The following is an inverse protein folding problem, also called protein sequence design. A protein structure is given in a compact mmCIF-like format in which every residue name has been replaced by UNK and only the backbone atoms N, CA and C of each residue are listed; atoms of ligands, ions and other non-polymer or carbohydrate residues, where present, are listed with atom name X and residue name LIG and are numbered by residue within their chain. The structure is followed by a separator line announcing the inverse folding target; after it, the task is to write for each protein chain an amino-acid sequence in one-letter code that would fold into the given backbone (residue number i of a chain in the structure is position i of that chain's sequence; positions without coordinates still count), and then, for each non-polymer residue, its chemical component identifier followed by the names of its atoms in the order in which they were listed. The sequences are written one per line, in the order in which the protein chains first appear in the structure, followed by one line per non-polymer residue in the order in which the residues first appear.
data_IF_874483761219
#
_entry.id   IF_874483761219
#
_cell.length_a   1.000
_cell.length_b   1.000
_cell.length_c   1.000
_cell.angle_alpha   90.00
_cell.angle_beta   90.00
_cell.angle_gamma   90.00
#
_symmetry.space_group_name_H-M   'P 1'
#
loop_
_entity.id
_entity.type
_entity.pdbx_description
1 polymer ?
#
# COMPACT_ATOMS: atom_id res chain seq x y z
N UNK A 1 -16.55 -10.22 11.70
CA UNK A 1 -17.44 -9.47 11.12
C UNK A 1 -16.44 -8.38 10.54
N UNK A 2 -16.15 -8.18 9.16
CA UNK A 2 -15.69 -7.36 8.14
C UNK A 2 -15.59 -5.99 8.59
N UNK A 3 -15.35 -4.96 8.66
CA UNK A 3 -15.44 -3.23 8.37
C UNK A 3 -14.55 -2.54 7.46
N UNK A 4 -15.17 -2.57 6.37
CA UNK A 4 -14.80 -1.87 5.08
C UNK A 4 -13.84 -0.55 5.29
N UNK A 5 -13.21 -0.47 4.52
CA UNK A 5 -12.11 0.92 4.66
C UNK A 5 -12.83 2.40 4.86
N UNK A 6 -13.89 2.21 4.01
CA UNK A 6 -14.65 3.20 3.37
C UNK A 6 -15.73 3.53 5.00
N UNK A 7 -16.09 2.71 5.34
CA UNK A 7 -16.48 3.03 7.34
C UNK A 7 -15.79 3.13 8.22
N UNK A 8 -14.54 2.41 7.82
CA UNK A 8 -13.39 3.00 9.01
C UNK A 8 -13.24 4.54 8.61
N UNK A 9 -12.80 5.24 7.62
CA UNK A 9 -12.99 6.13 7.24
C UNK A 9 -14.41 7.66 7.46
N UNK A 10 -15.06 6.55 7.44
CA UNK A 10 -16.10 7.45 7.76
C UNK A 10 -16.48 7.94 9.12
N UNK A 11 -16.09 6.67 9.87
CA UNK A 11 -16.14 7.26 11.12
C UNK A 11 -14.89 7.83 12.16
N UNK A 12 -14.08 8.04 11.57
CA UNK A 12 -12.63 9.15 11.95
C UNK A 12 -13.23 10.14 12.81
N UNK A 13 -12.28 10.12 13.42
CA UNK A 13 -12.42 11.92 14.55
C UNK A 13 -11.15 12.90 13.93
N UNK A 14 -11.69 13.54 13.93
CA UNK A 14 -10.68 14.91 13.57
C UNK A 14 -10.67 16.21 15.05
N UNK A 15 -9.40 16.08 15.38
CA UNK A 15 -9.48 17.28 16.54
C UNK A 15 -7.86 17.81 15.86
N UNK A 16 -7.84 19.36 15.56
CA UNK A 16 -6.92 20.17 15.37
C UNK A 16 -5.97 19.04 14.25
N UNK A 17 -4.59 19.30 14.71
CA UNK A 17 -3.71 18.24 13.63
C UNK A 17 -3.57 16.82 13.54
N UNK A 18 -5.03 16.56 14.31
CA UNK A 18 -4.92 15.17 14.72
C UNK A 18 -5.69 13.90 14.46
N UNK A 19 -5.91 13.09 13.62
CA UNK A 19 -6.59 12.01 13.04
C UNK A 19 -7.36 10.77 13.74
N UNK A 20 -7.99 10.51 14.65
CA UNK A 20 -8.22 9.12 15.54
C UNK A 20 -9.26 8.37 14.75
N UNK A 21 -8.44 7.02 13.97
CA UNK A 21 -9.05 5.92 13.66
C UNK A 21 -9.50 4.75 14.48
N UNK A 22 -10.45 3.89 14.11
CA UNK A 22 -10.65 2.41 14.99
C UNK A 22 -10.51 1.59 13.72
N UNK A 23 -9.35 1.05 14.38
CA UNK A 23 -8.48 0.05 13.44
C UNK A 23 -9.43 -1.34 13.97
N UNK A 24 -9.57 -2.30 13.02
CA UNK A 24 -10.40 -3.74 13.07
C UNK A 24 -9.38 -4.77 13.14
N UNK A 25 -9.64 -5.79 13.66
CA UNK A 25 -8.68 -6.70 13.82
C UNK A 25 -8.51 -7.67 12.35
N UNK A 26 -9.81 -7.60 11.12
CA UNK A 26 -9.77 -7.73 10.19
C UNK A 26 -9.19 -7.62 9.24
N UNK A 27 -7.93 -6.08 9.61
CA UNK A 27 -7.15 -5.76 9.02
C UNK A 27 -5.70 -5.80 9.09
N UNK A 28 -5.38 -6.54 9.65
CA UNK A 28 -3.99 -7.25 10.30
C UNK A 28 -3.22 -8.13 9.55
N UNK A 29 -1.92 -8.03 9.43
CA UNK A 29 -1.30 -9.00 8.89
C UNK A 29 -0.35 -9.73 9.90
N UNK A 30 -0.24 -10.94 10.62
CA UNK A 30 0.12 -11.30 11.70
C UNK A 30 -0.47 -10.37 12.83
N UNK A 31 0.23 -9.65 14.06
CA UNK A 31 0.03 -8.55 15.36
C UNK A 31 -0.13 -7.22 15.02
N UNK A 32 0.28 -6.73 13.53
CA UNK A 32 0.26 -5.50 13.25
C UNK A 32 -1.12 -5.39 12.46
N UNK A 33 -1.33 -4.07 12.23
CA UNK A 33 -2.34 -3.70 10.98
C UNK A 33 -1.59 -3.79 9.78
N UNK A 34 -2.22 -3.85 8.33
CA UNK A 34 -1.34 -4.27 7.54
C UNK A 34 -1.10 -2.90 6.96
N UNK A 35 0.33 -3.01 6.39
CA UNK A 35 0.92 -1.29 6.21
C UNK A 35 0.66 -0.17 4.87
N UNK A 36 -0.06 -0.62 4.25
CA UNK A 36 -1.08 -0.38 2.87
C UNK A 36 -2.07 0.51 3.52
N UNK A 37 -2.42 -0.15 4.63
CA UNK A 37 -4.10 -0.08 5.40
C UNK A 37 -3.18 1.50 6.28
N UNK A 38 -1.90 1.09 6.84
CA UNK A 38 -2.02 2.47 7.82
C UNK A 38 -1.34 3.65 7.07
N UNK A 39 -0.62 3.20 5.84
CA UNK A 39 -0.25 4.15 4.85
C UNK A 39 -1.52 5.07 4.44
N UNK A 40 -2.35 4.35 3.76
CA UNK A 40 -3.48 4.79 3.14
C UNK A 40 -4.69 5.72 4.35
N UNK A 41 -4.42 5.51 5.78
CA UNK A 41 -4.93 6.36 6.75
C UNK A 41 -4.12 7.68 7.21
N UNK A 42 -2.54 7.50 6.96
CA UNK A 42 -1.89 8.74 6.59
C UNK A 42 -2.03 9.66 5.83
N UNK A 43 -2.83 9.21 4.43
CA UNK A 43 -2.50 10.60 3.76
C UNK A 43 -4.38 10.68 3.88
N UNK A 44 -5.60 10.28 3.90
CA UNK A 44 -6.53 10.74 4.45
C UNK A 44 -6.52 11.83 5.81
N UNK A 45 -5.40 11.58 6.88
CA UNK A 45 -4.94 12.25 7.68
C UNK A 45 -4.73 13.22 7.29
N UNK A 46 -3.29 13.42 6.35
CA UNK A 46 -3.00 15.02 6.16
C UNK A 46 -3.86 15.55 5.17
N UNK A 47 -4.80 14.86 4.43
CA UNK A 47 -5.80 15.74 4.15
C UNK A 47 -6.87 16.71 4.78
N UNK A 48 -7.13 15.79 5.40
CA UNK A 48 -8.07 16.27 6.30
C UNK A 48 -7.84 17.45 7.58
N UNK A 49 -6.27 17.29 7.97
CA UNK A 49 -6.20 18.26 8.61
C UNK A 49 -5.40 19.42 8.18
N UNK A 50 -4.73 19.30 7.04
CA UNK A 50 -4.39 20.60 6.23
C UNK A 50 -5.44 21.00 4.97
N UNK A 51 -6.38 20.29 4.42
CA UNK A 51 -7.07 21.14 3.23
C UNK A 51 -6.07 20.61 2.47
N UNK A 52 -5.42 19.99 1.94
CA UNK A 52 -4.62 20.00 0.88
C UNK A 52 -5.16 19.40 -0.78
N UNK A 53 -5.77 19.94 -1.38
CA UNK A 53 -6.54 19.49 -2.33
C UNK A 53 -5.37 19.20 -3.79
N UNK A 54 -4.11 19.42 -3.78
CA UNK A 54 -3.29 19.22 -4.48
C UNK A 54 -2.75 17.37 -4.64
N UNK A 55 -2.43 16.84 -5.52
CA UNK A 55 -2.77 15.28 -6.02
C UNK A 55 -0.89 14.71 -4.85
N UNK A 56 -1.12 13.72 -4.62
CA UNK A 56 -0.20 13.03 -3.62
C UNK A 56 0.70 12.58 -5.07
N UNK A 57 2.59 12.93 -4.67
CA UNK A 57 3.37 12.78 -5.85
C UNK A 57 4.00 12.11 -5.12
N UNK A 58 4.40 11.70 -3.83
CA UNK A 58 5.55 10.62 -3.05
C UNK A 58 4.92 10.50 -1.84
N UNK A 59 4.73 9.52 -1.24
CA UNK A 59 5.05 8.90 0.08
C UNK A 59 5.96 7.87 0.77
N UNK A 60 6.12 8.15 1.51
CA UNK A 60 7.74 7.95 2.59
C UNK A 60 7.15 7.37 4.01
N UNK A 61 7.30 6.37 3.94
CA UNK A 61 6.67 5.25 5.19
C UNK A 61 7.93 4.40 5.83
N UNK A 62 7.97 4.60 7.18
CA UNK A 62 9.23 3.99 7.95
C UNK A 62 7.97 2.91 9.47
N UNK A 63 7.80 1.85 9.44
CA UNK A 63 7.03 1.05 10.14
C UNK A 63 8.05 1.23 11.31
N UNK A 64 7.44 1.70 11.93
CA UNK A 64 8.44 1.56 13.33
C UNK A 64 8.28 0.82 14.72
N UNK A 65 7.03 0.31 14.57
CA UNK A 65 6.73 -0.75 15.27
C UNK A 65 5.21 -1.51 15.39
N UNK A 66 4.54 -2.09 15.66
CA UNK A 66 3.68 -2.55 15.51
C UNK A 66 2.03 -1.80 15.81
N UNK A 67 1.17 -2.01 15.17
CA UNK A 67 0.31 -1.21 15.54
C UNK A 67 -0.90 -2.52 15.50
N UNK A 68 -1.74 -3.05 16.91
CA UNK A 68 -2.55 -4.04 16.90
C UNK A 68 -4.31 -3.14 16.30
N UNK A 69 -4.91 -4.13 16.79
CA UNK A 69 -6.42 -3.28 16.58
C UNK A 69 -6.91 -2.39 17.36
N UNK A 70 -7.22 -1.44 17.60
CA UNK A 70 -8.36 -0.65 18.22
C UNK A 70 -7.83 1.03 17.36
N UNK A 71 -7.84 2.38 18.85
CA UNK A 71 -7.58 3.03 18.46
C UNK A 71 -6.13 3.49 17.95
N UNK A 72 -6.22 4.17 16.49
CA UNK A 72 -4.85 4.99 15.56
C UNK A 72 -4.84 6.18 15.92
N UNK A 73 -3.91 7.29 16.53
CA UNK A 73 -3.82 8.34 16.14
C UNK A 73 -2.96 8.45 15.11
N UNK A 74 -2.97 9.71 14.38
CA UNK A 74 -2.58 10.10 13.12
C UNK A 74 -2.19 12.09 13.64
N UNK A 75 -1.07 12.28 14.02
CA UNK A 75 -0.57 13.17 14.13
C UNK A 75 0.16 13.80 13.18
N UNK A 76 -0.21 15.00 12.45
CA UNK A 76 0.02 15.35 11.14
C UNK A 76 0.59 17.30 11.56
N UNK A 77 1.78 17.17 10.22
CA UNK A 77 2.83 18.38 10.66
C UNK A 77 3.16 19.31 9.49
N UNK A 78 2.71 20.18 8.86
CA UNK A 78 3.35 20.69 7.71
C UNK A 78 4.67 21.11 7.90
N UNK A 79 5.58 20.53 6.77
CA UNK A 79 6.98 20.85 7.07
C UNK A 79 7.19 22.26 5.93
N UNK A 80 6.60 22.07 5.08
CA UNK A 80 7.02 23.04 4.14
C UNK A 80 5.58 23.41 3.46
N UNK A 81 4.89 24.37 3.15
CA UNK A 81 4.33 24.47 1.78
C UNK A 81 4.66 25.77 1.04
N UNK A 82 4.85 25.84 -0.45
CA UNK A 82 5.40 26.51 -1.22
C UNK A 82 4.11 26.67 -2.40
N UNK A 83 4.07 27.51 -3.47
CA UNK A 83 3.02 27.65 -4.06
C UNK A 83 2.26 26.61 -4.83
N UNK A 84 3.52 25.45 -5.19
CA UNK A 84 3.08 24.37 -6.14
C UNK A 84 3.66 23.23 -5.26
N UNK A 85 4.30 23.19 -4.22
CA UNK A 85 4.80 21.79 -3.64
C UNK A 85 4.30 21.84 -2.16
N UNK A 86 3.06 21.36 -1.77
CA UNK A 86 3.74 21.24 0.21
C UNK A 86 4.24 19.54 0.39
N UNK A 87 4.92 19.42 1.67
CA UNK A 87 5.78 18.43 2.27
C UNK A 87 4.76 18.57 4.11
N UNK A 88 4.11 16.93 4.00
CA UNK A 88 3.69 17.15 5.02
C UNK A 88 4.12 15.66 6.07
N UNK A 89 4.58 15.61 7.18
CA UNK A 89 4.70 14.72 8.25
C UNK A 89 3.55 14.25 8.55
N UNK A 90 3.33 12.91 8.99
CA UNK A 90 2.74 12.40 9.66
C UNK A 90 2.91 11.45 10.57
N UNK A 91 2.81 11.61 11.86
CA UNK A 91 3.19 10.41 12.87
C UNK A 91 1.38 9.36 12.96
N UNK A 92 2.30 8.26 13.31
CA UNK A 92 1.17 7.01 14.06
C UNK A 92 1.88 6.77 15.01
N UNK A 93 0.45 6.66 15.67
CA UNK A 93 0.84 5.95 16.91
C UNK A 93 -0.33 5.44 17.79
N UNK A 94 -0.06 3.79 18.55
CA UNK A 94 -0.68 3.10 19.21
C UNK A 94 -0.28 3.21 20.42
N UNK A 95 -1.56 2.97 21.37
CA UNK A 95 -1.16 3.50 22.93
C UNK A 95 0.05 4.07 23.27
N UNK A 96 0.47 5.49 22.42
CA UNK A 96 0.56 6.87 23.10
C UNK A 96 2.50 5.88 22.69
N UNK A 97 2.72 5.47 22.06
CA UNK A 97 3.98 4.86 21.09
C UNK A 97 4.09 5.27 19.93
N UNK A 98 4.69 5.67 19.14
CA UNK A 98 5.51 6.09 17.92
C UNK A 98 5.50 4.53 17.36
N UNK A 99 4.43 4.17 16.48
CA UNK A 99 4.45 3.31 15.79
C UNK A 99 4.76 3.33 13.85
N UNK A 100 4.69 4.37 13.73
CA UNK A 100 5.29 4.70 12.29
C UNK A 100 5.41 6.56 11.64
N UNK A 101 5.95 6.74 10.73
CA UNK A 101 6.01 7.68 10.26
C UNK A 101 6.02 7.72 8.46
N UNK A 102 5.24 8.88 8.43
CA UNK A 102 4.74 8.95 6.93
C UNK A 102 5.33 10.75 6.76
N UNK A 103 5.90 10.42 5.40
CA UNK A 103 6.15 11.97 4.52
C UNK A 103 5.28 11.71 3.13
N UNK A 104 4.44 12.86 3.15
CA UNK A 104 3.57 13.29 2.19
C UNK A 104 3.94 14.21 1.03
N UNK A 105 4.19 14.29 -0.17
CA UNK A 105 4.74 15.44 -1.08
C UNK A 105 3.49 15.37 -1.84
N UNK A 106 2.08 16.40 -1.76
CA UNK A 106 1.84 16.77 -2.43
C UNK A 106 2.14 17.99 -3.57
N UNK A 107 1.76 17.87 -4.93
CA UNK A 107 2.12 18.49 -5.71
C UNK A 107 1.37 18.86 -6.97
N UNK A 108 1.30 20.27 -7.13
CA UNK A 108 -0.37 21.03 -8.45
C UNK A 108 0.83 20.69 -9.67
N UNK A 109 0.18 20.49 -10.36
CA UNK A 109 0.72 20.53 -12.17
C UNK A 109 1.29 21.63 -12.56
N UNK A 110 2.57 21.17 -13.27
CA UNK A 110 2.86 22.84 -13.78
C UNK A 110 3.36 22.58 -15.23
N UNK A 111 3.17 23.42 -16.32
CA UNK A 111 3.74 23.87 -17.06
C UNK A 111 5.33 24.19 -17.54
N UNK A 112 5.57 22.75 -18.62
CA UNK A 112 6.86 22.59 -18.59
C UNK A 112 7.00 22.11 -19.94
N UNK A 113 8.53 22.42 -20.59
CA UNK A 113 8.98 21.73 -21.92
C UNK A 113 9.36 20.39 -22.12
N UNK A 114 9.19 19.53 -20.96
CA UNK A 114 9.06 18.32 -20.17
C UNK A 114 8.27 17.48 -21.04
N UNK A 115 9.18 16.74 -22.62
CA UNK A 115 7.63 15.74 -22.92
C UNK A 115 7.08 15.02 -21.75
N UNK A 116 5.92 14.62 -22.36
CA UNK A 116 5.19 13.34 -21.55
C UNK A 116 5.56 11.83 -21.66
N UNK A 117 6.40 11.33 -20.51
CA UNK A 117 6.73 10.00 -20.96
C UNK A 117 5.77 9.07 -20.52
N UNK A 118 4.98 8.34 -21.24
CA UNK A 118 3.95 7.68 -20.57
C UNK A 118 4.70 5.62 -20.45
N UNK A 119 5.00 5.34 -19.92
CA UNK A 119 5.47 4.32 -19.64
C UNK A 119 4.53 3.20 -19.96
N UNK A 120 5.23 2.07 -20.77
CA UNK A 120 4.57 0.66 -21.76
C UNK A 120 4.01 -0.18 -20.65
N UNK A 121 2.66 -0.47 -20.21
CA UNK A 121 2.22 -1.58 -19.90
C UNK A 121 2.48 -3.00 -20.88
N UNK A 122 2.98 -3.83 -19.90
CA UNK A 122 3.09 -5.50 -20.16
C UNK A 122 2.13 -6.00 -19.39
N UNK A 123 1.14 -6.63 -20.12
CA UNK A 123 -0.28 -7.48 -19.73
C UNK A 123 0.51 -9.07 -19.27
N UNK A 124 0.44 -9.35 -17.96
CA UNK A 124 0.57 -10.79 -17.76
C UNK A 124 0.20 -11.83 -18.58
N UNK A 125 1.07 -13.00 -18.48
CA UNK A 125 1.00 -14.16 -19.88
C UNK A 125 -0.48 -14.98 -19.57
N UNK A 126 -1.04 -14.71 -18.08
CA UNK A 126 -2.38 -15.21 -18.32
C UNK A 126 -3.51 -14.59 -17.68
N UNK A 127 -4.98 -14.36 -18.45
CA UNK A 127 -5.80 -13.99 -18.11
C UNK A 127 -6.27 -14.06 -16.82
N UNK A 128 -6.89 -13.59 -16.18
CA UNK A 128 -7.54 -13.23 -14.88
C UNK A 128 -8.75 -14.17 -14.58
N UNK A 129 -9.33 -14.60 -15.33
CA UNK A 129 -10.60 -14.88 -15.23
C UNK A 129 -9.72 -16.48 -15.00
N UNK A 130 -9.24 -16.59 -16.03
CA UNK A 130 -8.50 -18.66 -15.87
C UNK A 130 -7.16 -18.61 -14.41
N UNK A 131 -7.63 -17.74 -13.63
CA UNK A 131 -6.29 -17.88 -12.49
C UNK A 131 -7.20 -17.99 -11.13
N UNK A 132 -6.94 -19.23 -10.22
CA UNK A 132 -7.43 -19.20 -8.56
C UNK A 132 -7.81 -18.13 -8.04
N UNK A 133 -8.65 -17.47 -7.40
CA UNK A 133 -8.30 -16.67 -6.62
C UNK A 133 -7.46 -17.06 -5.34
N UNK A 134 -6.53 -16.33 -4.66
CA UNK A 134 -5.92 -16.95 -3.24
C UNK A 134 -7.13 -16.62 -2.12
N UNK A 135 -7.08 -18.32 -1.55
CA UNK A 135 -8.52 -17.94 -0.85
C UNK A 135 -7.82 -17.41 0.62
N UNK A 136 -8.73 -16.88 0.94
CA UNK A 136 -8.39 -16.27 2.80
C UNK A 136 -9.09 -17.69 3.53
N UNK A 137 -7.74 -17.96 4.36
CA UNK A 137 -7.86 -18.90 5.07
C UNK A 137 -7.79 -18.79 6.45
N UNK A 138 -8.63 -18.45 7.59
CA UNK A 138 -8.49 -17.95 9.03
C UNK A 138 -7.33 -18.54 9.86
N UNK A 139 -6.48 -17.84 10.00
CA UNK A 139 -5.30 -18.22 11.59
C UNK A 139 -4.10 -18.60 10.63
N UNK A 140 -3.84 -18.50 8.99
CA UNK A 140 -3.56 -18.97 8.21
C UNK A 140 -2.69 -17.89 7.49
N UNK A 141 -4.12 -17.18 6.60
CA UNK A 141 -3.33 -16.09 5.61
C UNK A 141 -3.86 -14.97 6.15
N UNK A 142 -3.10 -13.58 6.48
CA UNK A 142 -3.28 -12.11 6.91
C UNK A 142 -4.73 -12.08 6.48
N UNK A 143 -5.36 -11.26 7.78
CA UNK A 143 -6.62 -11.15 8.17
C UNK A 143 -7.04 -9.74 7.32
N UNK A 144 -6.32 -9.30 6.74
CA UNK A 144 -6.54 -8.46 5.63
C UNK A 144 -6.84 -8.88 3.89
N UNK A 145 -6.29 -10.07 4.14
CA UNK A 145 -7.18 -10.80 2.83
C UNK A 145 -8.62 -10.76 2.67
N UNK A 146 -9.20 -10.59 3.61
CA UNK A 146 -10.91 -10.73 3.83
C UNK A 146 -11.11 -9.23 2.83
N UNK A 147 -10.15 -8.66 2.98
CA UNK A 147 -10.57 -6.96 1.66
C UNK A 147 -10.13 -6.75 0.51
N UNK A 148 -9.25 -7.85 0.27
CA UNK A 148 -8.56 -7.83 -1.08
C UNK A 148 -8.22 -9.10 -1.63
N UNK A 149 -8.62 -8.83 -3.28
CA UNK A 149 -8.48 -10.47 -3.81
C UNK A 149 -7.39 -10.62 -4.67
N UNK A 150 -6.98 -11.79 -4.57
CA UNK A 150 -5.45 -11.76 -5.42
C UNK A 150 -5.33 -12.82 -6.37
N UNK A 151 -4.89 -13.19 -7.70
CA UNK A 151 -4.74 -13.85 -8.16
C UNK A 151 -3.18 -14.04 -9.43
N UNK A 152 -2.21 -15.20 -9.12
CA UNK A 152 -1.03 -15.04 -9.44
C UNK A 152 -1.27 -15.30 -10.89
N UNK A 153 -0.23 -14.57 -11.33
CA UNK A 153 0.44 -14.64 -13.24
C UNK A 153 1.53 -15.50 -13.65
N UNK A 154 2.16 -14.83 -12.61
CA UNK A 154 3.78 -15.18 -12.61
C UNK A 154 4.35 -15.15 -11.14
N UNK A 155 5.60 -15.77 -11.26
CA UNK A 155 6.39 -16.36 -9.64
C UNK A 155 5.34 -17.52 -9.71
N UNK A 156 5.01 -17.35 -7.68
CA UNK A 156 4.42 -18.34 -7.03
C UNK A 156 4.18 -17.46 -5.30
N UNK A 157 3.05 -17.85 -5.22
CA UNK A 157 2.19 -17.99 -3.62
C UNK A 157 3.46 -18.03 -2.51
N UNK A 158 3.16 -17.26 -1.26
CA UNK A 158 4.47 -17.43 -0.60
C UNK A 158 4.32 -18.94 -0.20
N UNK A 159 5.74 -19.48 0.46
CA UNK A 159 5.76 -20.83 1.06
C UNK A 159 5.50 -22.17 0.64
N UNK A 160 5.63 -22.05 -0.76
CA UNK A 160 5.71 -23.18 -1.94
C UNK A 160 6.97 -23.81 -2.12
N UNK A 161 8.28 -23.50 -1.27
CA UNK A 161 9.53 -23.56 -1.84
C UNK A 161 9.89 -23.31 -3.81
N UNK A 162 9.06 -22.88 -4.23
CA UNK A 162 9.17 -22.47 -5.67
C UNK A 162 10.16 -21.08 -5.75
N UNK A 163 11.33 -21.06 -5.72
CA UNK A 163 12.50 -19.99 -5.69
C UNK A 163 11.96 -18.77 -6.73
N UNK A 164 11.54 -17.77 -6.71
CA UNK A 164 10.89 -16.90 -7.48
C UNK A 164 11.32 -15.79 -7.03
N UNK A 165 12.18 -14.54 -7.71
CA UNK A 165 13.04 -13.20 -7.34
C UNK A 165 11.45 -12.58 -8.05
N UNK A 166 10.38 -12.69 -8.77
CA UNK A 166 9.71 -11.59 -8.80
C UNK A 166 7.87 -12.40 -9.28
N UNK A 167 7.60 -11.18 -9.02
CA UNK A 167 5.80 -11.73 -8.78
C UNK A 167 4.95 -10.72 -10.43
N UNK A 168 4.03 -11.48 -10.92
CA UNK A 168 3.07 -10.63 -11.48
C UNK A 168 1.52 -10.78 -11.06
N UNK A 169 0.64 -9.79 -10.41
CA UNK A 169 -0.35 -10.23 -9.65
C UNK A 169 -1.39 -9.79 -9.91
N UNK A 170 -2.51 -9.93 -10.03
CA UNK A 170 -3.83 -8.96 -10.53
C UNK A 170 -4.44 -8.81 -9.12
N UNK A 171 -4.81 -8.00 -8.32
CA UNK A 171 -5.01 -7.60 -7.08
C UNK A 171 -6.68 -6.22 -7.73
N UNK A 172 -7.74 -6.78 -6.59
CA UNK A 172 -8.49 -5.42 -6.40
C UNK A 172 -8.73 -5.98 -5.30
N UNK A 173 -9.69 -4.27 -4.49
CA UNK A 173 -10.12 -4.02 -3.13
C UNK A 173 -12.23 -4.58 -3.20
N UNK A 174 -12.26 -5.25 -2.39
CA UNK A 174 -13.80 -5.77 -1.99
C UNK A 174 -14.75 -4.32 -1.60
N UNK A 175 -13.70 -3.64 -1.34
CA UNK A 175 -15.06 -2.03 -0.83
C UNK A 175 -14.69 -1.03 -2.54
N UNK A 176 -15.89 -0.86 -2.92
CA UNK A 176 -15.86 -0.07 -3.67
C UNK A 176 -16.15 1.38 -3.48
N UNK A 177 -16.05 2.04 -2.22
CA UNK A 177 -16.24 3.33 -2.21
C UNK A 177 -15.14 3.82 -1.71
N UNK A 178 -13.89 3.55 -1.75
CA UNK A 178 -12.49 4.25 -1.86
C UNK A 178 -12.25 4.90 -3.13
N UNK A 179 -11.84 6.27 -2.54
CA UNK A 179 -11.51 7.41 -3.67
C UNK A 179 -10.14 6.58 -4.11
N UNK A 180 -10.18 6.74 -5.61
CA UNK A 180 -8.49 6.26 -6.35
C UNK A 180 -7.27 6.05 -5.68
N UNK A 181 -7.11 7.67 -4.90
CA UNK A 181 -5.56 7.77 -4.45
C UNK A 181 -5.62 6.32 -3.57
N UNK A 182 -6.50 6.40 -2.08
CA UNK A 182 -6.86 6.21 -1.09
C UNK A 182 -6.88 4.47 -1.27
N UNK A 183 -7.03 3.74 -2.51
CA UNK A 183 -7.28 2.71 -2.71
C UNK A 183 -5.76 2.61 -3.73
N UNK A 184 -5.15 3.02 -4.90
CA UNK A 184 -4.10 3.12 -5.18
C UNK A 184 -2.82 2.96 -3.81
N UNK A 185 -2.81 3.48 -2.73
CA UNK A 185 -1.94 3.36 -1.73
C UNK A 185 -2.13 2.12 -1.24
N UNK A 186 -3.41 2.00 -0.73
CA UNK A 186 -3.72 0.48 -0.23
C UNK A 186 -3.23 -0.57 -1.11
N UNK A 187 -3.52 -0.89 -2.06
CA UNK A 187 -3.05 -1.81 -3.13
C UNK A 187 -1.94 -2.41 -3.48
N UNK A 188 -1.10 -0.98 -3.43
CA UNK A 188 0.67 -0.87 -3.56
C UNK A 188 1.04 -1.73 -2.62
N UNK A 189 1.05 -2.05 -1.59
CA UNK A 189 1.78 -2.71 -0.63
C UNK A 189 1.12 -4.29 -0.68
N UNK A 190 -0.01 -4.45 -1.07
CA UNK A 190 -0.96 -5.68 -0.73
C UNK A 190 -0.18 -6.93 -1.23
N UNK A 191 0.50 -7.43 -2.10
CA UNK A 191 1.03 -8.55 -2.21
C UNK A 191 2.33 -8.62 -1.25
N UNK A 192 2.81 -9.88 -0.45
CA UNK A 192 3.75 -10.22 -0.18
C UNK A 192 5.03 -10.17 -0.99
N UNK A 193 5.86 -10.31 -0.06
CA UNK A 193 7.47 -10.30 -0.76
C UNK A 193 7.53 -11.09 -1.57
N UNK A 194 8.14 -11.10 -3.12
CA UNK A 194 8.72 -12.19 -3.91
C UNK A 194 9.41 -13.73 -3.23
N UNK A 195 10.41 -13.19 -2.52
CA UNK A 195 11.29 -13.58 -1.29
C UNK A 195 10.78 -15.14 -0.89
N UNK A 196 9.64 -14.80 -0.56
CA UNK A 196 8.96 -16.09 0.58
C UNK A 196 8.41 -16.82 -0.36
N UNK A 197 8.35 -17.07 -1.45
CA UNK A 197 8.53 -18.25 -2.16
C UNK A 197 9.26 -19.25 -2.27
N UNK A 198 10.86 -18.93 -2.00
CA UNK A 198 12.07 -19.58 -1.85
C UNK A 198 11.60 -20.65 -0.18
N UNK A 199 10.29 -20.09 0.29
CA UNK A 199 10.16 -20.78 2.09
C UNK A 199 9.31 -22.10 1.68
N UNK A 200 9.71 -23.54 2.29
CA UNK A 200 8.22 -24.43 2.31
C UNK A 200 7.77 -24.44 3.63
N UNK A 201 7.81 -23.28 4.14
CA UNK A 201 6.75 -22.98 5.65
C UNK A 201 6.60 -21.42 6.30
N UNK A 202 6.02 -20.88 6.20
CA UNK A 202 5.71 -19.75 7.27
C UNK A 202 7.14 -19.13 8.18
N UNK A 203 7.27 -17.98 7.54
CA UNK A 203 8.57 -17.43 7.87
C UNK A 203 8.03 -16.02 8.27
N UNK A 204 8.32 -15.41 9.26
CA UNK A 204 8.35 -13.86 9.95
C UNK A 204 9.35 -12.59 8.41
N UNK A 205 7.94 -11.99 8.08
CA UNK A 205 8.74 -10.94 7.34
C UNK A 205 7.99 -9.32 7.46
N UNK A 206 8.81 -8.50 7.60
CA UNK A 206 7.95 -7.14 8.18
C UNK A 206 8.91 -6.05 7.35
N UNK A 207 7.89 -5.36 6.56
CA UNK A 207 8.74 -3.94 5.86
C UNK A 207 9.10 -3.08 7.18
N UNK A 208 9.99 -2.71 6.45
CA UNK A 208 10.86 -1.47 7.40
C UNK A 208 10.93 -0.29 7.07
N UNK A 209 10.82 0.18 5.42
CA UNK A 209 10.30 1.19 4.98
C UNK A 209 9.76 0.77 3.37
N UNK A 210 9.03 2.05 3.24
CA UNK A 210 8.10 1.90 1.97
C UNK A 210 8.47 3.41 1.41
N UNK A 211 8.75 3.81 0.02
CA UNK A 211 8.60 4.62 -0.66
C UNK A 211 7.93 4.55 -2.15
N UNK A 212 6.84 5.52 -2.16
CA UNK A 212 5.79 5.07 -2.96
C UNK A 212 6.09 6.17 -3.80
N UNK A 213 5.96 6.21 -5.44
CA UNK A 213 5.82 7.37 -6.19
C UNK A 213 4.67 7.28 -7.05
N UNK A 214 3.77 8.00 -7.02
CA UNK A 214 2.58 8.57 -7.77
C UNK A 214 2.67 9.34 -8.59
N UNK A 215 2.56 8.88 -10.03
CA UNK A 215 2.13 9.36 -11.25
C UNK A 215 1.04 10.22 -11.08
N UNK A 216 0.71 11.49 -11.90
CA UNK A 216 -0.67 11.75 -12.16
C UNK A 216 -2.08 10.92 -12.31
N UNK A 217 -2.72 10.17 -11.15
CA UNK A 217 -3.58 9.44 -11.17
C UNK A 217 -4.76 9.76 -12.40
N UNK A 218 -5.53 9.15 -12.80
CA UNK A 218 -6.61 9.69 -14.35
C UNK A 218 -7.64 9.56 -13.59
N UNK A 219 -8.51 10.60 -13.87
CA UNK A 219 -9.37 10.25 -13.03
C UNK A 219 -10.91 9.43 -13.56
N UNK A 220 -10.73 9.17 -14.57
CA UNK A 220 -11.60 7.81 -15.08
C UNK A 220 -10.89 6.30 -14.57
N UNK A 221 -10.61 6.06 -13.52
CA UNK A 221 -9.63 4.97 -13.49
C UNK A 221 -11.01 4.00 -12.69
N UNK A 222 -10.91 2.85 -13.30
CA UNK A 222 -12.28 1.76 -12.71
C UNK A 222 -11.92 1.23 -11.58
N UNK A 223 -12.23 1.76 -10.34
CA UNK A 223 -11.43 1.56 -9.12
C UNK A 223 -12.46 0.01 -8.59
N UNK A 224 -13.42 -0.71 -9.26
CA UNK A 224 -14.07 -1.86 -9.64
C UNK A 224 -12.94 -2.62 -10.12
N UNK A 225 -12.64 -2.62 -11.04
CA UNK A 225 -11.64 -3.49 -11.74
C UNK A 225 -10.34 -3.88 -11.37
N UNK A 226 -9.48 -4.92 -12.07
CA UNK A 226 -8.44 -6.28 -11.65
C UNK A 226 -7.03 -4.53 -12.24
N UNK A 227 -6.30 -4.34 -10.63
CA UNK A 227 -5.30 -3.91 -10.97
C UNK A 227 -4.31 -4.91 -11.50
N UNK A 228 -3.09 -5.02 -12.22
CA UNK A 228 -1.74 -5.43 -12.12
C UNK A 228 -0.91 -4.99 -10.89
N UNK A 229 -0.31 -5.61 -10.58
CA UNK A 229 0.99 -5.47 -9.80
C UNK A 229 2.63 -6.15 -10.31
N UNK A 230 3.43 -5.47 -10.99
CA UNK A 230 4.58 -6.60 -10.76
C UNK A 230 5.46 -6.17 -9.91
N UNK A 231 6.16 -7.04 -9.18
CA UNK A 231 7.15 -6.88 -8.02
C UNK A 231 8.56 -7.68 -8.38
N UNK A 232 9.89 -7.17 -8.46
CA UNK A 232 11.07 -7.70 -8.06
C UNK A 232 11.92 -7.78 -7.03
N UNK A 233 12.39 -8.42 -6.52
CA UNK A 233 13.67 -8.16 -5.56
C UNK A 233 14.46 -7.87 -6.31
N UNK A 234 15.11 -7.10 -6.22
CA UNK A 234 16.41 -6.57 -6.84
C UNK A 234 17.72 -7.06 -5.92
N UNK A 235 17.89 -7.27 -4.74
CA UNK A 235 18.93 -7.40 -3.88
C UNK A 235 18.32 -8.26 -2.28
N UNK A 236 18.90 -8.87 -2.10
CA UNK A 236 19.38 -9.34 -0.33
C UNK A 236 20.54 -10.00 -0.20
N UNK A 237 20.31 -9.92 1.89
CA UNK A 237 21.67 -10.57 1.95
C UNK A 237 21.33 -9.89 3.33
N UNK A 238 21.81 -10.92 4.57
CA UNK A 238 21.30 -10.51 6.30
C UNK A 238 20.32 -10.16 6.87
N UNK A 239 19.33 -11.28 5.68
CA UNK A 239 18.18 -11.23 6.47
C UNK A 239 17.05 -9.65 5.90
N UNK A 240 17.37 -9.00 5.08
CA UNK A 240 17.07 -7.91 4.25
C UNK A 240 16.74 -8.47 2.92
N UNK A 241 16.21 -7.93 2.37
CA UNK A 241 15.39 -7.66 0.64
C UNK A 241 14.80 -5.96 0.69
N UNK A 242 15.52 -5.97 -0.65
CA UNK A 242 15.31 -4.54 -1.11
C UNK A 242 14.41 -5.17 -2.62
N UNK A 243 13.48 -4.39 -2.55
CA UNK A 243 12.20 -4.80 -3.74
C UNK A 243 11.39 -3.57 -4.53
N UNK A 244 11.58 -4.17 -5.47
CA UNK A 244 10.57 -2.53 -6.70
C UNK A 244 9.04 -3.17 -6.83
N UNK A 245 8.07 -2.72 -6.85
CA UNK A 245 6.87 -3.14 -7.25
C UNK A 245 6.46 -1.60 -8.20
N UNK A 246 5.39 -2.29 -9.28
CA UNK A 246 4.42 -1.44 -10.28
C UNK A 246 3.15 -1.92 -10.20
N UNK A 247 2.49 -0.72 -10.03
CA UNK A 247 0.77 -0.63 -10.00
C UNK A 247 0.40 0.08 -11.33
N UNK A 248 -0.45 -1.02 -11.75
CA UNK A 248 -0.86 -0.35 -13.29
C UNK A 248 -2.51 -0.48 -13.23
N UNK A 249 -3.17 0.35 -13.16
CA UNK A 249 -4.75 0.45 -13.23
C UNK A 249 -5.50 -0.64 -14.30
N UNK A 250 -6.56 -1.37 -14.19
CA UNK A 250 -7.49 -1.73 -14.86
C UNK A 250 -7.06 -1.74 -16.42
N UNK A 251 -7.05 -0.22 -17.00
CA UNK A 251 -6.61 0.54 -18.46
C UNK A 251 -5.29 0.48 -18.65
N UNK A 252 -4.48 -0.21 -17.96
CA UNK A 252 -2.97 -0.90 -18.01
C UNK A 252 -2.15 0.86 -18.13
N UNK A 253 -2.46 1.59 -17.29
CA UNK A 253 -1.88 2.89 -16.78
C UNK A 253 -1.40 2.95 -15.45
N UNK A 254 0.14 3.34 -15.19
CA UNK A 254 1.16 3.38 -14.39
C UNK A 254 0.10 4.27 -13.41
N UNK A 255 0.26 3.28 -12.10
CA UNK A 255 -0.88 4.20 -10.70
C UNK A 255 0.70 4.43 -10.00
N UNK A 256 0.95 3.52 -9.73
CA UNK A 256 2.47 3.85 -8.94
C UNK A 256 3.86 3.20 -9.03
N UNK A 257 4.41 3.48 -8.59
CA UNK A 257 6.15 2.88 -8.78
C UNK A 257 6.58 2.94 -6.95
N UNK A 258 6.78 1.46 -6.51
CA UNK A 258 6.97 0.69 -5.18
C UNK A 258 8.63 0.76 -4.90
N UNK A 259 9.05 1.27 -3.56
CA UNK A 259 10.54 0.66 -3.56
C UNK A 259 10.38 0.10 -1.74
N UNK A 260 10.68 -0.96 -1.57
CA UNK A 260 10.64 -1.61 -0.27
C UNK A 260 11.99 -2.19 0.43
N UNK A 261 12.27 -1.67 1.87
CA UNK A 261 13.24 -2.66 2.49
C UNK A 261 12.28 -3.93 3.27
N UNK A 262 12.53 -5.17 3.61
CA UNK A 262 11.48 -6.47 3.92
C UNK A 262 12.72 -6.78 4.34
N UNK A 263 12.63 -7.22 6.33
CA UNK A 263 13.27 -8.06 7.17
C UNK A 263 12.64 -9.55 6.83
N UNK A 264 13.30 -10.57 6.89
CA UNK A 264 13.01 -11.72 6.72
C UNK A 264 14.21 -12.40 7.69
N UNK A 265 12.41 -13.00 8.74
CA UNK A 265 13.05 -14.04 9.91
C UNK A 265 13.48 -15.31 9.61
N UNK A 266 14.19 -16.13 9.02
CA UNK A 266 13.94 -17.66 8.65
C UNK A 266 15.35 -18.40 8.97
#
# INVERSE_FOLDING_TARGET
MTVALSEILSNRRLQGDTVTFTATDDWTQGRTMFGGFLSALAVVAMRDTLGIDMPLRALQTNFVGPVPAGEVVYRTRLLRQGKSVSQVQCEIYSDETLAGLVVGVFGAPRETALPVLTPKHTPLPIAVDELPALPFIPKITPNFLQHIEMRWAVGSIPYMGNPFWESGIYIRALDKNLSPEVLVVMLSDGPPTPCLSHFKGPVMASSVSWSLELPPLPSDINSDGWFQIDMETKAGADGYVNQSAKLWTPEGRLASLGYQVVAVYG
#
